data_IF_561422846467
#
_entry.id   IF_561422846467
#
_cell.length_a   1.000
_cell.length_b   1.000
_cell.length_c   1.000
_cell.angle_alpha   90.00
_cell.angle_beta   90.00
_cell.angle_gamma   90.00
#
_symmetry.space_group_name_H-M   'P 1'
#
loop_
_entity.id
_entity.type
_entity.pdbx_description
1 polymer ?
#
# COMPACT_ATOMS: atom_id res chain seq x y z
N UNK A 1 5.95 -0.59 -14.62
CA UNK A 1 4.88 -1.27 -15.04
C UNK A 1 4.06 -1.97 -13.50
N UNK A 2 3.36 -2.43 -13.07
CA UNK A 2 2.67 -2.86 -12.59
C UNK A 2 1.73 -4.34 -12.55
N UNK A 3 1.37 -5.40 -11.75
CA UNK A 3 0.48 -6.39 -12.18
C UNK A 3 -0.43 -6.62 -11.18
N UNK A 4 -1.77 -7.27 -11.34
CA UNK A 4 -2.55 -7.71 -9.98
C UNK A 4 -2.72 -9.26 -10.42
N UNK A 5 -3.03 -9.75 -9.64
CA UNK A 5 -3.17 -11.45 -9.41
C UNK A 5 -4.06 -11.50 -8.38
N UNK A 6 -4.94 -12.27 -8.76
CA UNK A 6 -6.10 -12.80 -7.84
C UNK A 6 -4.84 -14.22 -7.25
N UNK A 7 -5.06 -14.01 -5.62
CA UNK A 7 -4.21 -15.23 -5.51
C UNK A 7 -5.00 -16.05 -4.29
N UNK A 8 -6.12 -14.97 -3.58
CA UNK A 8 -7.75 -16.10 -2.77
C UNK A 8 -8.79 -15.67 -3.16
N UNK A 9 -9.43 -16.34 -3.18
CA UNK A 9 -11.11 -16.20 -3.46
C UNK A 9 -11.41 -16.22 -1.72
N UNK A 10 -11.54 -14.96 -1.40
CA UNK A 10 -12.95 -15.07 0.18
C UNK A 10 -13.89 -15.95 -0.04
N UNK A 11 -14.26 -14.94 -0.76
CA UNK A 11 -16.32 -14.90 -1.30
C UNK A 11 -16.40 -14.97 -2.47
N UNK A 12 -16.87 -15.75 -3.38
CA UNK A 12 -17.34 -15.98 -4.95
C UNK A 12 -18.26 -14.51 -5.47
N UNK A 13 -19.73 -15.29 -4.51
CA UNK A 13 -21.44 -13.98 -4.45
C UNK A 13 -20.63 -12.90 -4.77
N UNK A 14 -20.17 -13.18 -3.52
CA UNK A 14 -19.46 -10.84 -3.45
C UNK A 14 -18.09 -11.44 -3.64
N UNK A 15 -17.40 -10.58 -4.72
CA UNK A 15 -16.15 -10.88 -5.17
C UNK A 15 -14.94 -10.07 -4.19
N UNK A 16 -14.85 -10.99 -3.01
CA UNK A 16 -14.03 -10.85 -2.16
C UNK A 16 -12.97 -11.10 -2.21
N UNK A 17 -11.61 -10.93 -2.40
CA UNK A 17 -10.18 -11.38 -2.97
C UNK A 17 -9.19 -10.70 -1.90
N UNK A 18 -8.24 -11.71 -2.25
CA UNK A 18 -6.86 -11.20 -2.01
C UNK A 18 -6.07 -10.90 -2.74
N UNK A 19 -6.10 -10.05 -3.55
CA UNK A 19 -4.81 -9.73 -4.67
C UNK A 19 -2.89 -9.56 -3.99
N UNK A 20 -2.18 -10.14 -5.35
CA UNK A 20 -0.99 -10.02 -4.72
C UNK A 20 -0.78 -8.71 -6.54
N UNK A 21 -0.04 -7.65 -5.60
CA UNK A 21 0.06 -6.38 -6.59
C UNK A 21 1.65 -6.01 -6.46
N UNK A 22 2.10 -6.03 -7.88
CA UNK A 22 3.90 -6.32 -8.20
C UNK A 22 4.23 -5.22 -9.01
N UNK A 23 5.13 -4.42 -8.67
CA UNK A 23 5.67 -3.53 -9.08
C UNK A 23 6.98 -3.26 -9.31
N UNK A 24 7.89 -3.68 -10.05
CA UNK A 24 9.24 -3.84 -10.32
C UNK A 24 9.79 -5.25 -9.55
N UNK A 25 10.64 -5.15 -8.24
CA UNK A 25 10.85 -5.99 -7.26
C UNK A 25 9.87 -5.79 -6.02
N UNK A 26 9.10 -5.14 -5.84
CA UNK A 26 8.24 -4.96 -5.04
C UNK A 26 6.73 -5.91 -5.30
N UNK A 27 6.14 -6.74 -4.42
CA UNK A 27 5.40 -7.32 -4.14
C UNK A 27 4.60 -7.03 -2.87
N UNK A 28 2.80 -6.88 -3.07
CA UNK A 28 2.48 -6.80 -1.92
C UNK A 28 1.14 -7.57 -2.08
N UNK A 29 0.46 -8.19 -0.58
CA UNK A 29 -0.88 -8.51 -0.72
C UNK A 29 -1.57 -7.72 -0.62
N UNK A 30 -2.82 -7.45 -0.96
CA UNK A 30 -4.05 -6.35 -0.45
C UNK A 30 -5.24 -7.37 -0.66
N UNK A 31 -6.16 -6.56 0.25
CA UNK A 31 -7.85 -7.05 0.46
C UNK A 31 -8.22 -6.60 -0.88
N UNK A 32 -9.59 -6.95 -1.28
CA UNK A 32 -10.40 -6.14 -2.52
C UNK A 32 -11.48 -6.50 -1.94
N UNK A 33 -12.80 -5.92 -1.98
CA UNK A 33 -13.95 -5.97 -2.03
C UNK A 33 -14.84 -4.82 -2.31
N UNK A 34 -15.54 -4.73 -3.01
CA UNK A 34 -15.50 -6.09 -4.62
C UNK A 34 -14.52 -5.76 -5.80
N UNK A 35 -14.08 -6.66 -5.84
CA UNK A 35 -12.91 -6.71 -6.96
C UNK A 35 -13.43 -6.23 -8.09
N UNK A 36 -13.19 -5.15 -8.38
CA UNK A 36 -12.87 -4.54 -9.47
C UNK A 36 -11.88 -3.65 -10.45
N UNK A 37 -11.06 -4.44 -10.52
CA UNK A 37 -10.13 -3.21 -10.92
C UNK A 37 -10.20 -3.29 -12.32
N UNK A 38 -9.50 -1.86 -13.13
CA UNK A 38 -9.71 -1.68 -14.51
C UNK A 38 -8.48 -1.75 -14.73
N UNK A 39 -7.73 -2.43 -16.01
CA UNK A 39 -6.77 -2.67 -16.31
C UNK A 39 -6.14 -1.15 -17.11
N UNK A 40 -5.14 -0.84 -17.40
CA UNK A 40 -4.49 0.35 -18.39
C UNK A 40 -4.65 1.73 -17.61
N UNK A 41 -4.71 1.46 -16.20
CA UNK A 41 -3.76 2.90 -15.71
C UNK A 41 -2.48 2.75 -15.48
N UNK A 42 -1.72 4.28 -15.18
CA UNK A 42 -0.06 3.81 -15.34
C UNK A 42 -0.18 3.49 -13.55
N UNK A 43 -0.80 4.01 -12.68
CA UNK A 43 -0.83 3.74 -11.28
C UNK A 43 -1.81 2.90 -10.92
N UNK A 44 -1.39 1.90 -9.78
CA UNK A 44 -2.60 1.29 -9.16
C UNK A 44 -2.38 1.77 -7.69
N UNK A 45 -3.73 2.26 -7.10
CA UNK A 45 -3.83 3.14 -5.98
C UNK A 45 -4.65 1.89 -4.72
N UNK A 46 -3.89 2.19 -3.87
CA UNK A 46 -4.35 1.39 -2.61
C UNK A 46 -4.19 2.51 -1.42
N UNK A 47 -5.61 1.86 -0.46
CA UNK A 47 -5.67 2.53 0.68
C UNK A 47 -4.99 1.54 1.95
N UNK A 48 -4.45 2.27 3.30
CA UNK A 48 -3.96 1.51 4.43
C UNK A 48 -4.81 1.04 5.55
N UNK A 49 -5.77 0.19 5.94
CA UNK A 49 -6.22 0.16 7.45
C UNK A 49 -5.17 0.23 8.77
N UNK A 50 -5.73 0.97 9.23
CA UNK A 50 -4.46 0.93 10.77
C UNK A 50 -3.41 1.74 10.12
N UNK A 51 -2.87 2.41 9.37
CA UNK A 51 -1.43 2.73 9.24
C UNK A 51 -1.12 3.41 10.58
N UNK A 52 0.31 3.28 10.84
CA UNK A 52 0.56 3.73 12.23
C UNK A 52 2.18 3.68 12.60
N UNK A 53 2.50 4.79 13.62
CA UNK A 53 4.63 4.73 13.63
C UNK A 53 4.96 5.33 11.84
N UNK A 54 4.12 6.17 11.68
CA UNK A 54 4.76 7.00 10.46
C UNK A 54 6.19 7.65 11.09
N UNK A 55 7.12 7.31 10.41
CA UNK A 55 8.54 7.90 10.91
C UNK A 55 9.09 8.58 9.57
N UNK A 56 10.18 9.41 9.82
CA UNK A 56 10.99 9.86 8.72
C UNK A 56 12.52 8.89 8.82
N UNK A 57 12.73 8.33 7.04
CA UNK A 57 13.95 6.96 7.08
C UNK A 57 14.63 8.33 6.14
N UNK A 58 15.89 7.92 5.91
CA UNK A 58 16.80 8.06 5.75
C UNK A 58 17.44 6.93 3.96
N UNK A 59 17.11 5.74 4.14
CA UNK A 59 17.28 5.02 3.57
C UNK A 59 15.79 4.29 3.19
N UNK A 60 15.59 4.03 1.99
CA UNK A 60 14.59 2.88 1.65
C UNK A 60 14.79 1.19 1.88
N UNK A 61 14.06 0.80 2.27
CA UNK A 61 13.60 -0.63 3.09
C UNK A 61 12.93 -1.18 1.94
N UNK A 62 13.05 -2.31 1.35
CA UNK A 62 11.96 -3.18 0.70
C UNK A 62 10.55 -3.57 2.10
N UNK A 63 9.32 -4.09 1.44
CA UNK A 63 8.14 -4.11 1.94
C UNK A 63 9.02 -5.14 2.83
N UNK A 64 8.41 -5.00 4.39
CA UNK A 64 8.56 -6.21 5.29
C UNK A 64 7.49 -6.55 6.34
N UNK A 65 7.18 -8.59 5.71
CA UNK A 65 5.94 -8.66 6.49
C UNK A 65 6.16 -8.24 8.26
N UNK A 66 5.27 -8.10 9.10
CA UNK A 66 5.23 -8.19 10.38
C UNK A 66 4.19 -9.09 11.07
N UNK A 67 3.90 -9.34 11.97
CA UNK A 67 3.29 -10.71 12.59
C UNK A 67 2.05 -10.53 13.45
N UNK A 68 1.24 -8.68 12.74
CA UNK A 68 -0.02 -7.97 13.07
C UNK A 68 -1.01 -9.04 12.87
N UNK A 69 -0.83 -9.44 11.21
CA UNK A 69 -1.65 -10.48 10.41
C UNK A 69 -1.23 -10.82 9.35
N UNK A 70 -1.85 -11.27 8.49
CA UNK A 70 -1.32 -12.18 7.24
C UNK A 70 -1.02 -11.24 6.36
N UNK A 71 -1.61 -9.46 6.35
CA UNK A 71 -1.55 -9.23 5.51
C UNK A 71 -1.07 -7.62 5.75
N UNK A 72 -0.74 -7.66 7.15
CA UNK A 72 0.14 -6.85 7.88
C UNK A 72 2.22 -5.96 7.49
N UNK A 73 1.92 -5.17 6.72
CA UNK A 73 3.78 -4.41 6.32
C UNK A 73 3.98 -3.75 7.07
N UNK A 74 5.46 -3.66 7.13
CA UNK A 74 6.31 -2.51 7.25
C UNK A 74 6.64 -1.77 6.07
N UNK A 75 6.17 -0.63 5.64
CA UNK A 75 6.38 -0.25 3.65
C UNK A 75 7.39 1.27 4.19
N UNK A 76 8.60 1.28 3.28
CA UNK A 76 9.08 2.38 3.17
C UNK A 76 8.72 3.55 1.80
N UNK A 77 8.38 4.49 1.51
CA UNK A 77 7.86 4.70 0.33
C UNK A 77 8.07 6.09 0.91
N UNK A 78 7.56 7.56 -0.59
CA UNK A 78 7.87 8.55 -0.90
C UNK A 78 6.92 9.58 -0.56
N UNK A 79 6.92 10.23 0.41
CA UNK A 79 5.62 11.02 0.20
C UNK A 79 5.31 11.85 -1.02
N UNK A 80 4.34 11.79 -1.76
CA UNK A 80 3.54 12.62 -3.01
C UNK A 80 3.10 14.02 -2.41
N UNK A 81 1.95 13.65 -1.52
CA UNK A 81 1.36 14.63 -1.62
C UNK A 81 0.83 14.91 0.57
N UNK A 82 1.68 15.19 1.63
CA UNK A 82 1.61 15.67 2.84
C UNK A 82 -0.36 15.26 3.17
N UNK A 83 -0.69 16.36 2.26
CA UNK A 83 -2.31 16.82 2.71
C UNK A 83 -3.39 15.59 2.08
N UNK A 84 -2.81 15.42 0.96
CA UNK A 84 -3.57 13.77 0.78
C UNK A 84 -3.04 12.72 1.51
N UNK A 85 -2.12 12.39 2.39
CA UNK A 85 -1.74 11.50 3.18
C UNK A 85 -1.01 10.17 1.85
N UNK A 86 -0.62 10.88 0.61
CA UNK A 86 -0.25 9.60 -0.40
C UNK A 86 0.74 9.64 -0.30
N UNK A 87 1.46 8.39 -0.67
CA UNK A 87 3.17 8.20 -0.44
C UNK A 87 2.86 6.96 -1.83
N UNK A 88 4.19 6.85 -2.54
CA UNK A 88 4.54 6.41 -3.74
C UNK A 88 5.48 5.28 -3.45
N UNK A 89 5.14 4.11 -3.73
CA UNK A 89 6.31 3.06 -3.85
C UNK A 89 6.39 2.58 -5.18
N UNK A 90 6.95 2.66 -6.18
CA UNK A 90 7.31 2.54 -7.86
C UNK A 90 5.84 2.69 -8.44
N UNK A 91 4.92 2.33 -9.40
CA UNK A 91 3.88 2.39 -9.97
C UNK A 91 2.57 2.30 -8.54
N UNK A 92 2.85 1.87 -7.03
CA UNK A 92 1.85 1.83 -6.28
C UNK A 92 2.03 3.16 -5.92
N UNK A 93 0.28 3.82 -5.63
CA UNK A 93 0.24 4.95 -4.75
C UNK A 93 -0.60 4.12 -3.57
N UNK A 94 -0.16 4.50 -2.51
CA UNK A 94 -0.74 4.60 -1.45
C UNK A 94 -0.87 5.77 -0.25
N UNK A 95 -2.78 5.75 -0.06
CA UNK A 95 -3.43 6.42 0.90
C UNK A 95 -3.04 6.11 2.31
N UNK A 96 -2.63 6.51 3.14
CA UNK A 96 -2.59 6.65 4.41
C UNK A 96 -3.60 6.91 5.38
N UNK A 97 -4.12 5.98 6.14
CA UNK A 97 -5.56 6.51 6.30
C UNK A 97 -5.56 7.29 8.07
N UNK A 98 -3.87 7.26 8.48
CA UNK A 98 -3.66 7.91 9.92
C UNK A 98 -3.37 9.41 9.57
N UNK A 99 -3.48 10.12 8.15
CA UNK A 99 -2.72 11.11 7.79
C UNK A 99 -1.13 11.27 8.37
N UNK A 100 -0.50 12.14 7.50
CA UNK A 100 1.45 12.31 7.84
C UNK A 100 1.43 13.19 8.40
N UNK A 101 2.24 13.23 9.71
CA UNK A 101 3.26 14.30 10.54
C UNK A 101 3.51 15.63 9.75
N UNK A 102 2.84 16.62 10.48
CA UNK A 102 3.20 18.41 9.65
C UNK A 102 4.98 18.13 9.42
N UNK A 103 5.32 17.65 10.28
CA UNK A 103 6.86 18.01 10.01
C UNK A 103 7.38 17.03 8.93
N UNK A 104 6.88 16.11 8.66
CA UNK A 104 7.38 15.05 7.06
C UNK A 104 6.68 16.44 6.00
N UNK A 105 7.68 16.55 5.05
CA UNK A 105 7.37 17.26 4.25
C UNK A 105 6.87 16.30 2.71
N UNK A 106 6.43 17.30 1.30
CA UNK A 106 6.48 16.36 0.02
C UNK A 106 8.03 16.06 -0.16
N UNK A 107 8.27 14.41 -0.86
CA UNK A 107 9.75 14.16 -1.41
C UNK A 107 10.53 13.41 -0.01
N UNK A 108 9.74 13.73 0.93
CA UNK A 108 10.31 12.92 1.99
C UNK A 108 9.99 11.21 1.95
N UNK A 109 11.17 10.51 2.84
CA UNK A 109 11.29 9.26 2.80
C UNK A 109 10.84 9.11 4.14
N UNK A 110 9.26 7.78 4.20
CA UNK A 110 8.86 7.88 5.75
C UNK A 110 8.94 6.04 5.40
N UNK A 111 8.57 5.32 6.48
CA UNK A 111 8.29 4.43 7.04
C UNK A 111 6.90 4.27 7.82
N UNK A 112 6.14 3.41 7.97
CA UNK A 112 5.18 2.89 7.99
C UNK A 112 4.49 1.75 8.47
N UNK A 113 3.55 1.71 10.00
CA UNK A 113 3.03 0.00 9.50
C UNK A 113 1.97 -0.03 9.63
N UNK A 114 1.09 -0.83 8.68
CA UNK A 114 0.01 -1.55 8.68
C UNK A 114 -1.01 -2.73 9.05
N UNK A 115 -1.94 -2.57 8.47
CA UNK A 115 -2.86 -4.20 9.22
C UNK A 115 -2.63 -4.95 8.14
N UNK A 116 -3.15 -3.94 6.72
CA UNK A 116 -3.77 -4.28 5.54
C UNK A 116 -3.59 -3.39 4.47
N UNK A 117 -3.18 -3.45 3.49
CA UNK A 117 -3.91 -2.49 2.32
C UNK A 117 -5.24 -3.18 1.79
N UNK A 118 -5.65 -1.93 0.78
CA UNK A 118 -6.64 -2.26 0.47
C UNK A 118 -6.91 -1.60 -1.31
N UNK A 119 -7.33 -2.06 -2.26
CA UNK A 119 -7.32 -1.76 -3.21
C UNK A 119 -8.65 -1.61 -3.42
#
# INVERSE_FOLDING_TARGET
MYSIQIVEWIDRSYPEVIVCVKSDNVELLAYSAPYMHEPGSKYVHLCTLYAENVLREKTYQPPRKTDVSQLSYQITARVIDRRESLVKLNDILITLDCGIPRDIENGDLISFDIHRLEL
#
